data_IF_183024529665
#
_entry.id   IF_183024529665
#
_cell.length_a   1.000
_cell.length_b   1.000
_cell.length_c   1.000
_cell.angle_alpha   90.00
_cell.angle_beta   90.00
_cell.angle_gamma   90.00
#
_symmetry.space_group_name_H-M   'P 1'
#
loop_
_entity.id
_entity.type
_entity.pdbx_description
1 polymer ?
#
# COMPACT_ATOMS: atom_id res chain seq x y z
N UNK A 1 -32.03 -5.93 11.66
CA UNK A 1 -31.30 -7.31 11.42
C UNK A 1 -30.36 -7.20 10.49
N UNK A 2 -30.37 -8.59 10.19
CA UNK A 2 -29.09 -9.02 8.73
C UNK A 2 -27.64 -8.91 8.72
N UNK A 3 -27.14 -8.40 9.55
CA UNK A 3 -25.67 -8.26 9.28
C UNK A 3 -25.14 -9.50 9.98
N UNK A 4 -24.21 -10.09 9.62
CA UNK A 4 -23.85 -11.01 9.88
C UNK A 4 -22.30 -10.59 10.97
N UNK A 5 -21.94 -11.02 11.45
CA UNK A 5 -20.66 -10.81 12.01
C UNK A 5 -20.33 -12.22 13.23
N UNK A 6 -18.87 -12.27 13.30
CA UNK A 6 -18.21 -12.79 14.02
C UNK A 6 -17.48 -12.56 15.41
N UNK A 7 -17.98 -13.31 16.50
CA UNK A 7 -17.33 -12.45 17.79
C UNK A 7 -16.06 -13.69 17.96
N UNK A 8 -15.12 -13.23 18.01
CA UNK A 8 -13.87 -14.45 18.99
C UNK A 8 -13.86 -13.75 19.88
N UNK A 9 -14.04 -14.74 21.07
CA UNK A 9 -13.80 -14.21 22.62
C UNK A 9 -12.75 -15.41 23.59
N UNK A 10 -11.49 -14.45 24.27
CA UNK A 10 -10.40 -15.24 24.72
C UNK A 10 -10.21 -14.29 26.08
N UNK A 11 -10.07 -15.15 26.91
CA UNK A 11 -9.90 -14.63 28.55
C UNK A 11 -9.03 -13.49 29.14
N UNK A 12 -7.88 -13.44 28.22
CA UNK A 12 -6.89 -12.60 28.37
C UNK A 12 -6.08 -12.41 26.86
N UNK A 13 -5.49 -11.34 26.79
CA UNK A 13 -4.91 -10.90 25.56
C UNK A 13 -3.24 -11.03 26.14
N UNK A 14 -2.62 -12.24 26.27
CA UNK A 14 -1.30 -12.63 26.26
C UNK A 14 -0.42 -12.68 25.33
N UNK A 15 0.74 -12.77 25.31
CA UNK A 15 1.58 -13.03 24.19
C UNK A 15 1.62 -14.30 23.67
N UNK A 16 0.95 -15.24 24.07
CA UNK A 16 0.59 -15.92 23.32
C UNK A 16 -0.73 -16.25 22.67
N UNK A 17 -1.50 -15.29 23.11
CA UNK A 17 -2.84 -15.42 22.58
C UNK A 17 -2.78 -14.34 21.96
N UNK A 18 -1.92 -13.40 21.51
CA UNK A 18 -2.00 -12.25 20.49
C UNK A 18 -1.37 -12.94 19.52
N UNK A 19 0.02 -13.91 19.72
CA UNK A 19 0.25 -14.81 18.89
C UNK A 19 -0.48 -15.76 17.69
N UNK A 20 -1.62 -16.34 18.63
CA UNK A 20 -1.81 -17.02 17.84
C UNK A 20 -3.82 -16.19 17.41
N UNK A 21 -3.81 -15.05 17.63
CA UNK A 21 -4.78 -14.30 16.85
C UNK A 21 -4.09 -13.92 15.66
N UNK A 22 -3.29 -13.47 15.46
CA UNK A 22 -1.99 -12.97 14.58
C UNK A 22 -2.27 -13.99 13.37
N UNK A 23 -1.37 -15.48 13.65
CA UNK A 23 -1.59 -16.80 12.97
C UNK A 23 -2.73 -17.09 12.30
N UNK A 24 -4.49 -16.92 13.40
CA UNK A 24 -5.26 -17.25 12.71
C UNK A 24 -5.42 -16.54 11.53
N UNK A 25 -5.42 -14.96 11.37
CA UNK A 25 -5.66 -14.52 10.31
C UNK A 25 -4.60 -14.46 9.07
N UNK A 26 -3.24 -14.76 9.34
CA UNK A 26 -2.02 -14.97 8.74
C UNK A 26 -2.81 -16.07 7.43
N UNK A 27 -3.09 -17.31 8.53
CA UNK A 27 -3.64 -18.30 7.69
C UNK A 27 -5.07 -18.37 7.23
N UNK A 28 -5.95 -17.29 7.24
CA UNK A 28 -7.38 -16.73 6.86
C UNK A 28 -6.94 -16.15 5.43
N UNK A 29 -5.81 -15.62 5.64
CA UNK A 29 -5.31 -14.31 4.16
C UNK A 29 -4.70 -15.43 2.94
N UNK A 30 -4.01 -16.64 3.84
CA UNK A 30 -3.41 -17.37 2.89
C UNK A 30 -4.34 -18.44 2.40
N UNK A 31 -5.47 -19.13 2.93
CA UNK A 31 -6.83 -20.13 2.64
C UNK A 31 -7.17 -18.93 1.68
N UNK A 32 -7.64 -17.83 1.68
CA UNK A 32 -8.54 -16.93 0.50
C UNK A 32 -7.20 -16.83 -0.67
N UNK A 33 -5.70 -16.89 -0.59
CA UNK A 33 -5.23 -16.84 -2.02
C UNK A 33 -5.19 -17.88 -2.58
N UNK A 34 -5.10 -18.84 -2.01
CA UNK A 34 -5.10 -20.35 -2.60
C UNK A 34 -6.46 -20.48 -3.27
N UNK A 35 -7.40 -20.18 -2.60
CA UNK A 35 -9.10 -20.19 -3.52
C UNK A 35 -9.21 -19.41 -4.72
N UNK A 36 -8.43 -18.32 -4.11
CA UNK A 36 -8.61 -17.04 -5.42
C UNK A 36 -7.45 -17.28 -6.50
N UNK A 37 -6.43 -18.36 -6.41
CA UNK A 37 -5.42 -18.38 -7.17
C UNK A 37 -4.33 -17.70 -7.24
N UNK A 38 -4.17 -16.42 -6.22
CA UNK A 38 -3.35 -15.65 -6.47
C UNK A 38 -1.81 -15.82 -5.61
N UNK A 39 -1.07 -15.22 -5.58
CA UNK A 39 0.43 -15.64 -4.89
C UNK A 39 -0.21 -14.56 -3.67
N UNK A 40 -0.41 -14.78 -2.45
CA UNK A 40 -0.70 -14.01 -1.22
C UNK A 40 1.07 -13.33 -0.47
N UNK A 41 2.18 -13.63 -1.11
CA UNK A 41 3.48 -13.67 -0.93
C UNK A 41 4.26 -12.72 -2.09
N UNK A 42 3.70 -11.91 -2.70
CA UNK A 42 4.63 -10.99 -3.46
C UNK A 42 3.27 -9.76 -3.52
N UNK A 43 4.19 -8.97 -4.47
CA UNK A 43 3.91 -7.29 -4.04
C UNK A 43 4.18 -6.47 -5.06
N UNK A 44 4.09 -7.01 -6.32
CA UNK A 44 4.93 -6.20 -7.61
C UNK A 44 4.18 -4.98 -7.96
N UNK A 45 2.85 -4.94 -7.15
CA UNK A 45 2.17 -3.55 -7.63
C UNK A 45 2.98 -2.43 -6.65
N UNK A 46 3.98 -2.33 -6.06
CA UNK A 46 4.94 -1.45 -5.15
C UNK A 46 5.80 -0.67 -6.23
N UNK A 47 6.32 -1.52 -7.21
CA UNK A 47 7.30 -0.51 -7.62
C UNK A 47 7.70 -0.14 -8.46
N UNK A 48 6.37 0.43 -9.43
CA UNK A 48 6.05 1.03 -10.42
C UNK A 48 6.16 2.55 -9.73
N UNK A 49 5.40 2.74 -8.66
CA UNK A 49 5.45 4.26 -7.84
C UNK A 49 6.87 4.34 -7.27
N UNK A 50 7.83 3.28 -6.45
CA UNK A 50 8.93 3.29 -6.47
C UNK A 50 9.80 3.83 -7.57
N UNK A 51 9.76 3.83 -8.67
CA UNK A 51 10.36 4.14 -10.02
C UNK A 51 10.11 5.83 -10.24
N UNK A 52 8.50 5.40 -10.88
CA UNK A 52 8.39 6.88 -10.80
C UNK A 52 8.93 8.11 -9.82
N UNK A 53 8.60 7.71 -8.42
CA UNK A 53 8.94 8.56 -7.22
C UNK A 53 10.40 9.11 -7.32
N UNK A 54 11.33 7.70 -7.82
CA UNK A 54 13.28 7.94 -7.66
C UNK A 54 13.08 9.08 -8.54
N UNK A 55 12.78 8.93 -9.72
CA UNK A 55 12.58 9.65 -11.37
C UNK A 55 12.24 11.65 -10.68
N UNK A 56 11.10 11.68 -10.57
CA UNK A 56 10.51 13.06 -10.28
C UNK A 56 10.99 13.47 -8.54
N UNK A 57 11.81 12.98 -7.85
CA UNK A 57 12.23 13.38 -6.53
C UNK A 57 13.41 14.76 -6.74
N UNK A 58 14.56 14.07 -8.04
CA UNK A 58 15.70 15.32 -8.31
C UNK A 58 15.11 16.31 -9.10
N UNK A 59 13.89 16.25 -9.99
CA UNK A 59 13.44 17.15 -10.37
C UNK A 59 11.99 18.49 -9.85
N UNK A 60 11.78 17.73 -8.74
CA UNK A 60 11.79 18.77 -7.70
C UNK A 60 12.49 19.66 -6.93
N UNK A 61 14.20 19.76 -7.23
CA UNK A 61 15.08 21.19 -6.82
C UNK A 61 14.82 21.61 -7.81
N UNK A 62 15.73 22.64 -7.79
CA UNK A 62 15.58 23.77 -8.35
C UNK A 62 14.23 24.48 -9.13
N UNK A 63 14.15 25.73 -10.15
CA UNK A 63 13.46 26.11 -10.26
C UNK A 63 13.28 26.00 -11.63
N UNK A 64 13.65 25.17 -12.49
CA UNK A 64 13.47 24.89 -13.82
C UNK A 64 12.32 24.22 -14.36
N UNK A 65 11.70 24.57 -15.25
CA UNK A 65 10.41 23.90 -15.68
C UNK A 65 10.91 22.84 -16.07
N UNK A 66 9.82 21.71 -15.49
CA UNK A 66 9.87 20.24 -16.33
C UNK A 66 8.71 19.97 -16.84
N UNK A 67 9.59 19.11 -18.63
CA UNK A 67 8.38 18.78 -19.44
C UNK A 67 8.62 17.01 -19.76
N UNK A 68 8.77 16.44 -18.83
CA UNK A 68 9.91 14.96 -18.90
C UNK A 68 8.40 14.02 -18.67
N UNK A 69 8.00 14.55 -18.12
CA UNK A 69 6.03 13.54 -18.27
C UNK A 69 4.97 13.95 -19.18
N UNK A 70 3.95 13.00 -18.42
CA UNK A 70 2.77 13.86 -19.51
C UNK A 70 2.39 14.97 -18.56
N UNK A 71 1.55 15.71 -19.48
CA UNK A 71 1.05 17.12 -19.19
C UNK A 71 0.54 17.48 -17.93
N UNK A 72 -0.27 16.49 -17.09
CA UNK A 72 -0.92 16.47 -15.88
C UNK A 72 0.29 16.28 -14.79
N UNK A 73 1.32 15.71 -15.13
CA UNK A 73 2.61 15.69 -14.07
C UNK A 73 3.51 16.81 -14.28
N UNK A 74 3.61 16.87 -15.09
CA UNK A 74 4.21 18.60 -15.78
C UNK A 74 3.84 20.02 -14.95
N UNK A 75 2.13 19.57 -15.31
CA UNK A 75 1.49 20.91 -14.54
C UNK A 75 1.72 20.82 -13.19
N UNK A 76 1.33 19.91 -12.49
CA UNK A 76 1.56 19.43 -10.97
C UNK A 76 2.93 19.97 -10.59
N UNK A 77 4.03 19.60 -10.84
CA UNK A 77 5.64 19.72 -10.57
C UNK A 77 6.00 20.89 -10.77
N UNK A 78 5.20 21.95 -11.94
CA UNK A 78 5.35 23.29 -11.89
C UNK A 78 4.62 24.17 -11.31
N UNK A 79 3.37 23.92 -10.79
CA UNK A 79 2.92 24.65 -10.20
C UNK A 79 2.99 24.32 -8.30
N UNK A 80 3.50 23.25 -8.63
CA UNK A 80 4.02 23.36 -7.04
C UNK A 80 5.79 24.32 -6.97
N UNK A 81 6.38 24.33 -7.84
CA UNK A 81 7.60 25.02 -7.69
C UNK A 81 7.28 26.36 -7.71
N UNK A 82 6.21 26.65 -8.70
CA UNK A 82 5.62 28.35 -8.84
C UNK A 82 5.11 28.89 -7.34
N UNK A 83 4.79 27.99 -6.31
CA UNK A 83 3.82 28.35 -4.90
C UNK A 83 4.89 28.17 -3.81
N UNK A 84 6.42 26.95 -4.00
CA UNK A 84 6.58 26.65 -2.45
C UNK A 84 7.48 28.15 -2.29
#
# INVERSE_FOLDING_TARGET
>A
GNKPTNSIMFRKLTPRTLGSLIALYEHKIFTQGIIWKINSFDQWGVELGKQLAKVILPELKGDEKVSSHDASTNGLINHYKENR
#
